data_IF_696448880112
#
_entry.id   IF_696448880112
#
_cell.length_a   1.000
_cell.length_b   1.000
_cell.length_c   1.000
_cell.angle_alpha   90.00
_cell.angle_beta   90.00
_cell.angle_gamma   90.00
#
_symmetry.space_group_name_H-M   'P 1'
#
loop_
_entity.id
_entity.type
_entity.pdbx_description
1 polymer ?
#
# COMPACT_ATOMS: atom_id res chain seq x y z
N UNK A 1 -17.54 -43.07 -8.08
CA UNK A 1 -18.49 -42.56 -7.85
C UNK A 1 -18.47 -40.96 -7.71
N UNK A 2 -17.56 -40.38 -7.28
CA UNK A 2 -17.22 -38.40 -7.36
C UNK A 2 -17.28 -38.84 -8.45
N UNK A 3 -16.71 -39.09 -9.66
CA UNK A 3 -16.21 -38.37 -10.77
C UNK A 3 -17.51 -38.83 -11.93
N UNK A 4 -18.02 -39.34 -11.66
CA UNK A 4 -19.47 -39.38 -11.85
C UNK A 4 -20.69 -38.98 -11.68
N UNK A 5 -20.80 -38.38 -10.85
CA UNK A 5 -21.50 -37.08 -10.60
C UNK A 5 -21.12 -36.03 -10.48
N UNK A 6 -19.62 -35.26 -11.21
CA UNK A 6 -19.28 -34.40 -11.48
C UNK A 6 -19.64 -34.17 -12.59
N UNK A 7 -19.17 -35.53 -13.36
CA UNK A 7 -19.51 -35.44 -15.06
C UNK A 7 -21.42 -35.47 -15.28
N UNK A 8 -22.03 -35.66 -14.23
CA UNK A 8 -23.77 -35.71 -14.27
C UNK A 8 -23.93 -34.30 -14.22
N UNK A 9 -23.36 -33.82 -13.19
CA UNK A 9 -23.75 -32.36 -12.89
C UNK A 9 -23.19 -31.01 -13.99
N UNK A 10 -22.26 -31.55 -14.54
CA UNK A 10 -21.78 -30.83 -15.67
C UNK A 10 -22.84 -30.97 -17.10
N UNK A 11 -23.06 -32.10 -17.43
CA UNK A 11 -24.10 -32.40 -18.42
C UNK A 11 -25.73 -32.13 -17.97
N UNK A 12 -25.87 -32.21 -16.82
CA UNK A 12 -27.13 -31.10 -16.41
C UNK A 12 -27.48 -29.51 -16.84
N UNK A 13 -25.95 -28.93 -16.23
CA UNK A 13 -25.75 -27.91 -16.47
C UNK A 13 -26.38 -27.00 -18.00
N UNK A 14 -25.06 -28.06 -18.72
CA UNK A 14 -25.02 -27.55 -19.83
C UNK A 14 -26.10 -27.85 -20.98
N UNK A 15 -27.16 -28.73 -20.44
CA UNK A 15 -28.29 -28.83 -21.42
C UNK A 15 -29.78 -27.89 -20.32
N UNK A 16 -29.22 -27.26 -19.17
CA UNK A 16 -30.51 -26.36 -19.20
C UNK A 16 -31.33 -27.16 -17.87
N UNK A 17 -30.91 -28.67 -17.32
CA UNK A 17 -32.05 -29.23 -16.55
C UNK A 17 -32.65 -28.77 -15.89
N UNK A 18 -33.09 -29.05 -15.42
CA UNK A 18 -33.68 -28.49 -13.74
C UNK A 18 -33.50 -27.04 -13.92
N UNK A 19 -33.32 -26.12 -14.58
CA UNK A 19 -33.30 -24.47 -14.23
C UNK A 19 -34.56 -24.19 -13.18
N UNK A 20 -35.44 -24.63 -14.39
CA UNK A 20 -37.17 -23.77 -13.44
C UNK A 20 -36.83 -24.37 -11.86
N UNK A 21 -36.71 -25.55 -11.86
CA UNK A 21 -36.58 -25.48 -10.24
C UNK A 21 -35.79 -24.97 -8.93
N UNK A 22 -34.16 -25.13 -9.72
CA UNK A 22 -33.43 -23.96 -9.20
C UNK A 22 -34.34 -22.63 -8.99
N UNK A 23 -35.22 -21.59 -10.10
CA UNK A 23 -35.55 -20.67 -10.16
C UNK A 23 -36.85 -20.90 -9.30
N UNK A 24 -37.25 -21.78 -9.00
CA UNK A 24 -38.59 -21.66 -7.96
C UNK A 24 -38.21 -21.87 -6.34
N UNK A 25 -36.49 -22.81 -6.48
CA UNK A 25 -35.86 -22.37 -5.42
C UNK A 25 -35.10 -21.60 -4.49
N UNK A 26 -34.97 -20.59 -5.29
CA UNK A 26 -34.65 -19.15 -5.30
C UNK A 26 -35.98 -18.59 -5.08
N UNK A 27 -36.97 -18.00 -5.67
CA UNK A 27 -38.15 -17.72 -5.33
C UNK A 27 -38.83 -18.02 -4.15
N UNK A 28 -38.73 -19.05 -3.61
CA UNK A 28 -38.85 -19.99 -2.26
C UNK A 28 -38.20 -19.55 -1.12
N UNK A 29 -36.92 -19.63 -1.51
CA UNK A 29 -35.96 -19.73 0.23
C UNK A 29 -35.48 -18.50 -0.13
N UNK A 30 -35.18 -17.57 -0.87
CA UNK A 30 -34.17 -16.29 -0.95
C UNK A 30 -34.96 -15.22 -0.23
N UNK A 31 -34.95 -14.39 0.43
CA UNK A 31 -35.70 -13.39 1.02
C UNK A 31 -35.55 -12.41 -0.08
N UNK A 32 -36.76 -11.26 -0.13
CA UNK A 32 -36.61 -10.19 -0.87
C UNK A 32 -36.62 -9.18 0.36
N UNK A 33 -35.78 -7.98 -0.48
CA UNK A 33 -34.96 -6.86 0.57
C UNK A 33 -36.28 -6.60 1.25
N UNK A 34 -37.34 -6.45 1.06
CA UNK A 34 -38.83 -6.25 2.20
C UNK A 34 -39.04 -7.18 3.24
N UNK A 35 -38.22 -8.27 3.15
CA UNK A 35 -38.29 -9.70 3.91
C UNK A 35 -37.30 -9.93 4.83
N UNK A 36 -36.45 -8.93 4.92
CA UNK A 36 -35.25 -8.51 5.49
C UNK A 36 -34.79 -7.62 6.53
N UNK A 37 -34.96 -7.76 8.18
CA UNK A 37 -34.69 -6.28 8.56
C UNK A 37 -34.31 -5.00 7.80
N UNK A 38 -34.81 -3.82 8.39
CA UNK A 38 -34.00 -2.63 8.24
C UNK A 38 -32.64 -2.12 8.24
N UNK A 39 -31.96 -2.17 6.93
CA UNK A 39 -30.33 -2.27 7.39
C UNK A 39 -30.58 -0.74 8.26
N UNK A 40 -29.20 -0.68 9.56
CA UNK A 40 -28.66 -0.11 10.32
C UNK A 40 -27.28 0.57 9.68
N UNK A 41 -27.08 1.45 10.42
CA UNK A 41 -25.75 2.24 9.94
C UNK A 41 -25.20 3.05 11.05
N UNK A 42 -24.88 4.18 10.94
CA UNK A 42 -24.29 4.98 11.92
C UNK A 42 -23.90 6.58 11.10
N UNK A 43 -24.13 7.57 11.33
CA UNK A 43 -24.27 8.94 11.14
C UNK A 43 -22.77 9.60 11.12
N UNK A 44 -22.30 10.34 10.34
CA UNK A 44 -21.07 10.80 10.27
C UNK A 44 -20.61 11.75 12.18
N UNK A 45 -21.97 11.41 12.69
CA UNK A 45 -21.76 11.87 14.54
C UNK A 45 -21.40 10.43 14.86
N UNK A 46 -22.08 9.13 14.62
CA UNK A 46 -21.53 8.28 15.22
C UNK A 46 -23.02 7.80 16.09
N UNK A 47 -24.06 8.23 15.67
CA UNK A 47 -25.31 7.87 15.94
C UNK A 47 -25.90 6.69 15.13
N UNK A 48 -26.55 6.02 15.76
CA UNK A 48 -27.23 4.53 14.74
C UNK A 48 -28.22 5.25 14.43
N UNK A 49 -28.37 4.69 12.96
CA UNK A 49 -29.27 5.34 11.98
C UNK A 49 -30.06 4.51 11.24
N UNK A 50 -31.01 4.21 11.35
CA UNK A 50 -31.90 2.56 10.32
C UNK A 50 -32.32 3.50 8.93
N UNK A 51 -32.56 2.74 7.87
CA UNK A 51 -33.00 2.88 6.87
C UNK A 51 -33.80 1.81 6.13
N UNK A 52 -34.92 2.08 5.63
CA UNK A 52 -36.12 0.86 5.31
C UNK A 52 -36.26 0.60 3.88
N UNK A 53 -36.07 -0.48 3.23
CA UNK A 53 -35.55 -0.87 2.02
C UNK A 53 -37.12 -0.21 1.42
N UNK A 54 -37.07 1.13 1.29
CA UNK A 54 -38.08 1.82 0.28
C UNK A 54 -36.87 2.88 -0.89
N UNK A 55 -38.23 3.03 -1.97
CA UNK A 55 -37.75 3.86 -2.81
C UNK A 55 -38.07 5.41 -2.54
N UNK A 56 -39.04 5.78 -1.69
CA UNK A 56 -38.92 6.80 -0.88
C UNK A 56 -37.91 7.01 0.06
N UNK A 57 -36.94 6.63 0.30
CA UNK A 57 -36.28 6.36 1.77
C UNK A 57 -34.86 7.37 0.95
N UNK A 58 -34.37 8.20 1.99
CA UNK A 58 -33.14 8.66 1.42
C UNK A 58 -32.10 7.65 0.89
N UNK A 59 -31.49 8.24 -0.48
CA UNK A 59 -30.75 7.07 -1.54
C UNK A 59 -29.18 6.78 0.07
N UNK A 60 -29.11 5.41 0.01
CA UNK A 60 -28.03 4.68 0.47
C UNK A 60 -27.67 3.24 -0.56
N UNK A 61 -26.54 3.23 -0.67
CA UNK A 61 -26.13 1.77 -1.51
C UNK A 61 -24.50 1.78 -1.08
N UNK A 62 -24.22 0.28 -1.27
CA UNK A 62 -22.95 -0.16 -0.58
C UNK A 62 -21.85 -0.56 -1.91
N UNK A 63 -20.77 -0.05 -2.00
CA UNK A 63 -19.99 -0.39 -3.15
C UNK A 63 -19.31 -1.71 -2.59
N UNK A 64 -19.83 -3.05 -3.49
CA UNK A 64 -19.44 -4.43 -2.67
C UNK A 64 -17.88 -5.04 -3.61
N UNK A 65 -17.74 -4.39 -4.63
CA UNK A 65 -16.61 -4.83 -5.70
C UNK A 65 -16.52 -4.32 -6.77
N UNK A 66 -15.45 -3.90 -7.00
CA UNK A 66 -14.62 -2.93 -7.92
C UNK A 66 -13.64 -4.14 -8.78
N UNK A 67 -14.31 -3.70 -10.04
CA UNK A 67 -13.61 -4.49 -11.63
C UNK A 67 -12.88 -3.17 -12.54
N UNK A 68 -11.97 -3.23 -12.98
CA UNK A 68 -11.34 -2.58 -14.06
C UNK A 68 -11.63 -3.23 -15.25
N UNK A 69 -12.20 -2.54 -16.15
CA UNK A 69 -12.60 -2.59 -17.38
C UNK A 69 -11.55 -1.97 -18.22
N UNK A 70 -11.47 -2.75 -19.44
CA UNK A 70 -10.51 -1.81 -20.54
C UNK A 70 -10.71 -0.75 -20.94
N UNK A 71 -12.32 -0.63 -21.32
CA UNK A 71 -13.23 -0.07 -22.31
C UNK A 71 -13.56 1.20 -22.06
N UNK A 72 -13.96 1.05 -20.12
CA UNK A 72 -15.25 1.83 -19.29
C UNK A 72 -14.41 2.29 -18.42
N UNK A 73 -13.09 1.97 -17.91
CA UNK A 73 -12.29 1.86 -16.88
C UNK A 73 -13.09 1.25 -15.45
N UNK A 74 -12.81 1.96 -14.71
CA UNK A 74 -13.37 1.67 -13.45
C UNK A 74 -14.52 1.25 -12.92
N UNK A 75 -15.76 -0.27 -12.60
CA UNK A 75 -16.83 0.11 -12.65
C UNK A 75 -16.82 -0.07 -11.47
N UNK A 76 -18.01 0.28 -10.25
CA UNK A 76 -17.87 -0.15 -9.16
C UNK A 76 -19.37 -0.70 -8.89
N UNK A 77 -19.36 -2.03 -8.47
CA UNK A 77 -20.99 -2.52 -8.37
C UNK A 77 -21.33 -2.04 -7.25
N UNK A 78 -22.88 -2.05 -6.93
CA UNK A 78 -23.09 -1.63 -5.51
C UNK A 78 -24.40 -2.10 -5.42
N UNK A 79 -24.69 -2.22 -4.09
CA UNK A 79 -26.25 -2.70 -4.19
C UNK A 79 -27.15 -1.62 -3.10
N UNK A 80 -27.70 -1.61 -4.12
CA UNK A 80 -28.99 0.30 -3.07
C UNK A 80 -29.99 -0.46 -1.84
N UNK A 81 -29.53 -0.07 -0.72
CA UNK A 81 -30.57 -0.56 0.37
C UNK A 81 -31.86 -0.11 0.75
N UNK A 82 -31.63 1.51 0.40
CA UNK A 82 -32.72 2.55 0.37
C UNK A 82 -32.65 3.30 -0.35
N UNK A 83 -33.99 3.84 -0.69
CA UNK A 83 -34.07 5.46 -1.71
C UNK A 83 -34.18 4.98 -3.52
N UNK A 84 -33.78 5.98 -3.95
CA UNK A 84 -33.29 5.93 -5.61
C UNK A 84 -32.27 6.55 -6.31
N UNK A 85 -31.23 6.11 -6.76
CA UNK A 85 -30.50 7.28 -7.71
C UNK A 85 -30.89 7.05 -9.03
N UNK A 86 -30.42 8.60 -9.82
CA UNK A 86 -30.32 8.82 -11.18
C UNK A 86 -29.01 8.67 -11.54
N UNK A 87 -28.67 8.32 -13.05
CA UNK A 87 -27.63 8.42 -13.95
C UNK A 87 -27.00 10.08 -13.77
N UNK A 88 -25.76 10.15 -13.52
CA UNK A 88 -25.51 11.91 -13.56
C UNK A 88 -25.66 12.55 -12.71
N UNK A 89 -26.14 11.84 -11.36
CA UNK A 89 -26.13 12.42 -10.05
C UNK A 89 -25.19 12.81 -9.34
N UNK A 90 -25.22 13.52 -8.28
CA UNK A 90 -24.25 13.72 -7.88
C UNK A 90 -24.76 12.59 -5.90
N UNK A 91 -23.68 12.03 -5.26
CA UNK A 91 -24.00 11.14 -4.03
C UNK A 91 -22.42 11.55 -3.37
N UNK A 92 -22.80 11.44 -1.96
CA UNK A 92 -21.61 11.31 -1.04
C UNK A 92 -20.94 10.04 -0.58
N UNK A 93 -19.34 9.54 -0.99
CA UNK A 93 -19.31 8.66 -0.20
C UNK A 93 -19.09 9.20 0.96
N UNK A 94 -19.84 8.59 1.77
CA UNK A 94 -19.29 8.96 2.94
C UNK A 94 -18.43 8.07 4.06
N UNK A 95 -17.61 6.94 3.73
CA UNK A 95 -16.81 6.22 4.54
C UNK A 95 -15.24 7.41 4.30
N UNK A 96 -15.58 8.18 3.22
CA UNK A 96 -14.23 8.99 2.60
C UNK A 96 -14.59 10.03 2.66
N UNK A 97 -15.59 10.90 3.18
CA UNK A 97 -16.49 12.10 3.06
C UNK A 97 -16.19 13.18 1.69
N UNK A 98 -16.50 12.42 0.99
CA UNK A 98 -16.12 12.68 -0.78
C UNK A 98 -17.60 12.91 -1.45
N UNK A 99 -17.50 13.67 -2.39
CA UNK A 99 -18.66 14.16 -3.07
C UNK A 99 -18.20 13.54 -4.54
N UNK A 100 -19.16 12.41 -4.90
CA UNK A 100 -18.58 12.22 -6.16
C UNK A 100 -19.53 12.21 -7.42
N UNK A 101 -19.86 12.34 -8.66
CA UNK A 101 -20.46 12.13 -9.57
C UNK A 101 -20.96 10.80 -9.94
N UNK A 102 -21.74 9.89 -9.99
CA UNK A 102 -22.06 8.80 -10.79
C UNK A 102 -22.37 9.12 -11.96
N UNK A 103 -21.23 8.71 -12.92
CA UNK A 103 -21.34 9.26 -14.25
C UNK A 103 -22.61 8.29 -15.31
N UNK A 104 -22.43 7.11 -15.94
CA UNK A 104 -23.03 5.92 -15.97
C UNK A 104 -23.89 5.26 -15.05
N UNK A 105 -25.36 4.67 -14.68
CA UNK A 105 -25.38 3.22 -14.43
C UNK A 105 -25.78 2.37 -15.13
N UNK A 106 -24.87 1.28 -15.23
CA UNK A 106 -25.42 -0.17 -15.96
C UNK A 106 -25.77 -1.45 -15.09
N UNK A 107 -27.04 -2.18 -15.83
CA UNK A 107 -26.74 -3.46 -15.58
C UNK A 107 -26.09 -4.61 -16.23
N UNK A 108 -25.74 -5.12 -15.09
CA UNK A 108 -24.97 -6.23 -15.66
C UNK A 108 -25.89 -7.47 -15.48
N UNK A 109 -25.61 -8.36 -17.53
CA UNK A 109 -26.18 -9.20 -17.64
C UNK A 109 -24.73 -10.53 -18.11
N UNK A 110 -23.56 -11.04 -17.67
CA UNK A 110 -22.94 -11.89 -17.98
C UNK A 110 -22.06 -10.85 -18.60
N UNK A 111 -21.51 -10.59 -19.48
CA UNK A 111 -20.74 -9.77 -20.37
C UNK A 111 -21.39 -8.67 -21.32
N UNK A 112 -22.48 -8.41 -20.83
CA UNK A 112 -24.02 -7.55 -21.39
C UNK A 112 -23.73 -6.26 -20.74
N UNK A 113 -23.89 -5.41 -21.23
CA UNK A 113 -24.17 -3.61 -19.95
C UNK A 113 -24.92 -3.12 -20.60
N UNK A 114 -26.13 -3.29 -20.06
CA UNK A 114 -27.74 -2.47 -20.76
C UNK A 114 -27.62 -1.27 -19.41
N UNK A 115 -27.26 0.51 -20.34
CA UNK A 115 -27.54 1.73 -19.37
C UNK A 115 -28.84 1.61 -19.04
N UNK A 116 -28.80 2.29 -17.58
CA UNK A 116 -30.07 2.27 -17.49
C UNK A 116 -29.84 4.08 -16.54
N UNK A 117 -30.96 4.79 -16.33
CA UNK A 117 -31.46 6.19 -16.33
C UNK A 117 -31.46 5.86 -14.42
N UNK A 118 -32.15 4.89 -13.97
CA UNK A 118 -32.58 4.93 -12.08
C UNK A 118 -32.10 3.93 -11.95
N UNK A 119 -31.97 3.67 -10.80
CA UNK A 119 -32.03 2.39 -9.55
C UNK A 119 -32.66 2.65 -8.28
N UNK A 120 -33.29 2.03 -8.24
CA UNK A 120 -34.05 1.83 -7.10
C UNK A 120 -33.95 0.83 -5.27
N UNK A 121 -34.80 0.81 -4.72
CA UNK A 121 -34.02 0.01 -3.39
C UNK A 121 -33.99 -1.95 -3.64
N UNK A 122 -33.21 -1.87 -2.87
CA UNK A 122 -33.06 -3.78 -3.37
C UNK A 122 -32.12 -3.76 -5.15
N UNK A 123 -32.25 -3.04 -5.89
CA UNK A 123 -31.46 -3.39 -6.91
C UNK A 123 -29.71 -3.52 -6.87
N UNK A 124 -29.06 -4.51 -7.62
CA UNK A 124 -27.54 -4.35 -7.99
C UNK A 124 -27.86 -3.56 -9.15
N UNK A 125 -26.68 -2.91 -9.34
CA UNK A 125 -26.21 -2.41 -10.82
C UNK A 125 -24.51 -1.81 -10.39
N UNK A 126 -24.00 -1.54 -11.53
CA UNK A 126 -22.46 -1.10 -11.31
C UNK A 126 -22.31 0.54 -11.97
N UNK A 127 -21.32 1.42 -11.53
CA UNK A 127 -21.46 2.43 -11.43
C UNK A 127 -20.11 2.79 -12.52
N UNK A 128 -20.00 3.84 -13.40
CA UNK A 128 -19.30 3.97 -14.12
C UNK A 128 -18.83 5.36 -13.51
N UNK A 129 -17.56 6.08 -13.30
CA UNK A 129 -17.17 7.70 -13.13
C UNK A 129 -16.30 7.93 -11.67
N UNK A 130 -16.88 6.79 -10.83
CA UNK A 130 -16.43 6.80 -9.48
C UNK A 130 -14.75 7.10 -9.44
N UNK A 131 -13.87 8.13 -8.41
CA UNK A 131 -12.96 8.06 -8.90
C UNK A 131 -12.64 7.68 -7.24
N UNK A 132 -12.63 7.76 -6.03
CA UNK A 132 -12.37 7.67 -4.84
C UNK A 132 -12.87 6.46 -4.40
N UNK A 133 -14.55 5.81 -4.56
CA UNK A 133 -15.37 5.05 -4.36
C UNK A 133 -14.41 3.59 -4.57
N UNK A 134 -14.09 2.62 -2.93
CA UNK A 134 -13.72 1.53 -3.82
C UNK A 134 -14.48 0.41 -2.75
N UNK A 135 -14.01 -1.17 -2.69
CA UNK A 135 -14.96 -1.94 -1.83
C UNK A 135 -15.03 -1.48 -0.69
N UNK A 136 -16.55 -1.53 -0.04
CA UNK A 136 -16.68 -1.29 1.22
C UNK A 136 -17.28 -0.34 1.35
N UNK A 137 -16.76 1.00 0.52
CA UNK A 137 -17.28 1.97 0.56
C UNK A 137 -18.65 2.31 0.85
N UNK A 138 -19.99 2.98 1.87
CA UNK A 138 -20.80 4.07 1.42
C UNK A 138 -21.22 4.64 0.50
N UNK A 139 -22.06 4.49 -0.25
CA UNK A 139 -22.50 5.98 -1.16
C UNK A 139 -23.72 5.98 -1.06
N UNK A 140 -24.25 7.21 -0.73
CA UNK A 140 -25.29 8.19 0.15
C UNK A 140 -25.89 9.26 -0.30
N UNK A 141 -27.34 9.56 -0.29
CA UNK A 141 -27.52 11.14 -0.24
C UNK A 141 -26.86 12.19 0.72
N UNK A 142 -26.33 12.99 -0.37
CA UNK A 142 -25.55 14.12 0.70
C UNK A 142 -26.21 14.99 2.19
N UNK A 143 -27.66 14.91 1.93
CA UNK A 143 -28.57 15.78 3.09
C UNK A 143 -28.70 14.81 4.20
N UNK A 144 -28.44 13.44 3.67
CA UNK A 144 -29.06 12.40 4.49
C UNK A 144 -28.02 11.51 5.13
N UNK A 145 -26.76 11.82 5.20
CA UNK A 145 -25.17 10.89 5.51
C UNK A 145 -25.82 9.72 5.98
N UNK A 146 -25.30 8.65 6.31
CA UNK A 146 -24.90 7.42 6.68
C UNK A 146 -23.90 6.63 6.19
N UNK A 147 -23.20 5.78 7.09
CA UNK A 147 -22.27 5.03 6.79
C UNK A 147 -22.81 3.30 7.07
N UNK A 148 -23.07 2.35 6.24
CA UNK A 148 -23.27 1.44 6.26
C UNK A 148 -22.47 0.42 7.00
N UNK A 149 -22.53 -0.79 7.40
CA UNK A 149 -21.67 -1.57 8.03
C UNK A 149 -20.21 -1.94 7.13
N UNK A 150 -19.35 -2.05 7.57
CA UNK A 150 -18.29 -1.79 6.74
C UNK A 150 -18.01 -3.34 6.20
N UNK A 151 -17.50 -3.68 5.19
CA UNK A 151 -16.74 -5.13 5.08
C UNK A 151 -15.28 -5.21 5.88
N UNK A 152 -15.14 -6.04 6.90
CA UNK A 152 -13.85 -6.55 7.19
C UNK A 152 -12.94 -7.36 6.24
N UNK A 153 -11.59 -6.86 5.96
CA UNK A 153 -10.87 -7.60 5.26
C UNK A 153 -9.93 -8.61 5.89
N UNK A 154 -9.64 -9.90 5.60
CA UNK A 154 -8.75 -10.18 6.96
C UNK A 154 -7.23 -9.71 5.89
N UNK A 155 -5.94 -9.90 6.63
CA UNK A 155 -4.29 -9.43 6.63
C UNK A 155 -4.14 -10.06 5.71
N UNK A 156 -3.23 -10.04 4.51
CA UNK A 156 -2.47 -10.68 3.95
C UNK A 156 -1.49 -11.58 4.73
N UNK A 157 -1.23 -12.61 4.11
CA UNK A 157 -0.51 -13.85 4.85
C UNK A 157 1.01 -14.56 4.48
N UNK A 158 0.83 -14.16 3.14
CA UNK A 158 2.61 -14.22 2.37
C UNK A 158 2.70 -13.15 1.48
N UNK A 159 4.16 -12.88 1.36
CA UNK A 159 4.30 -11.47 0.82
C UNK A 159 5.72 -12.55 -0.39
N UNK A 160 5.62 -11.99 -1.36
CA UNK A 160 6.40 -12.44 -2.76
C UNK A 160 7.05 -10.95 -3.38
N UNK A 161 8.61 -10.97 -3.56
CA UNK A 161 9.25 -9.70 -4.31
C UNK A 161 8.65 -10.06 -6.12
N UNK A 162 8.32 -9.04 -6.58
CA UNK A 162 8.08 -8.82 -7.80
C UNK A 162 8.79 -8.17 -8.78
N UNK A 163 9.59 -8.56 -9.63
CA UNK A 163 10.77 -7.02 -10.58
C UNK A 163 10.24 -7.37 -11.70
N UNK A 164 9.54 -6.39 -12.59
CA UNK A 164 9.48 -6.39 -14.12
C UNK A 164 10.92 -7.14 -14.88
N UNK A 165 10.44 -7.83 -15.94
CA UNK A 165 12.04 -8.50 -16.84
C UNK A 165 12.62 -7.37 -17.59
N UNK A 166 11.84 -5.88 -17.97
CA UNK A 166 12.23 -5.15 -18.50
C UNK A 166 12.24 -3.57 -17.39
N UNK A 167 12.72 -2.48 -17.92
CA UNK A 167 13.09 -1.65 -17.20
C UNK A 167 11.61 -0.29 -17.54
N UNK A 168 11.69 -0.52 -18.75
CA UNK A 168 9.97 -0.26 -19.47
C UNK A 168 8.88 -0.52 -18.95
N UNK A 169 8.47 -2.09 -18.17
CA UNK A 169 7.79 -2.14 -17.70
C UNK A 169 7.42 -2.04 -16.38
N UNK A 170 8.71 -0.85 -15.89
CA UNK A 170 8.84 -0.76 -14.51
C UNK A 170 7.04 -0.18 -14.25
N UNK A 171 7.07 1.04 -14.78
CA UNK A 171 5.80 1.92 -14.79
C UNK A 171 4.25 1.29 -14.76
N UNK A 172 4.39 0.25 -16.34
CA UNK A 172 3.33 0.00 -16.30
C UNK A 172 3.01 -1.39 -15.45
N UNK A 173 3.98 -2.05 -14.94
CA UNK A 173 3.50 -3.01 -13.41
C UNK A 173 3.36 -1.99 -12.15
N UNK A 174 3.47 -0.83 -11.99
CA UNK A 174 3.47 -0.31 -10.74
C UNK A 174 1.71 0.24 -10.91
N UNK A 175 0.65 0.96 -12.23
CA UNK A 175 -0.54 1.10 -13.13
C UNK A 175 -1.06 -0.15 -12.23
N UNK A 176 -0.73 -1.57 -13.11
CA UNK A 176 -1.18 -2.78 -13.38
C UNK A 176 -1.60 -3.32 -11.73
N UNK A 177 -0.64 -3.06 -10.62
CA UNK A 177 -0.66 -3.48 -9.08
C UNK A 177 -1.59 -2.97 -8.74
N UNK A 178 -1.48 -1.28 -8.73
CA UNK A 178 -2.31 -0.48 -8.20
C UNK A 178 -4.02 -0.89 -8.67
N UNK A 179 -4.05 -1.58 -9.94
CA UNK A 179 -5.62 -1.44 -10.42
C UNK A 179 -6.34 -2.71 -9.88
N UNK A 180 -5.06 -3.61 -9.50
CA UNK A 180 -5.54 -4.50 -9.06
C UNK A 180 -6.08 -4.73 -7.34
N UNK A 181 -4.83 -4.17 -6.99
CA UNK A 181 -5.40 -3.59 -5.52
C UNK A 181 -6.70 -2.98 -5.31
N UNK A 182 -6.98 -2.10 -6.08
CA UNK A 182 -8.09 -1.30 -6.03
C UNK A 182 -9.00 -2.07 -6.18
N UNK A 183 -9.42 -3.84 -7.00
CA UNK A 183 -9.85 -4.80 -7.23
C UNK A 183 -10.52 -5.67 -6.45
N UNK A 184 -8.86 -6.51 -5.83
CA UNK A 184 -8.98 -6.75 -4.46
C UNK A 184 -8.36 -6.67 -3.29
N UNK A 185 -9.69 -5.91 -2.06
CA UNK A 185 -9.08 -5.47 -0.97
C UNK A 185 -8.23 -6.41 -0.32
N UNK A 186 -7.69 -7.44 -0.56
CA UNK A 186 -6.92 -8.71 0.40
C UNK A 186 -5.64 -8.65 -0.19
N UNK A 187 -5.38 -8.32 -1.50
CA UNK A 187 -4.14 -8.27 -2.43
C UNK A 187 -3.84 -6.50 -1.82
N UNK A 188 -2.01 -6.87 -1.49
CA UNK A 188 -1.84 -5.31 -1.28
C UNK A 188 0.10 -5.56 -2.38
N UNK A 189 0.38 -4.34 -2.37
CA UNK A 189 1.50 -4.07 -2.97
C UNK A 189 2.00 -2.62 -2.89
N UNK A 190 3.21 -2.79 -2.36
CA UNK A 190 4.19 -1.46 -1.73
C UNK A 190 5.58 -1.60 -2.63
N UNK A 191 6.27 -0.43 -1.87
CA UNK A 191 7.89 -0.52 -2.47
C UNK A 191 8.56 -0.88 -1.15
N UNK A 192 9.04 -1.87 -0.61
CA UNK A 192 10.05 -1.76 0.28
C UNK A 192 11.47 -0.51 0.51
N UNK A 193 10.99 -0.15 1.19
CA UNK A 193 11.99 1.17 1.14
C UNK A 193 13.54 0.67 1.53
N UNK A 194 14.10 -0.30 2.47
CA UNK A 194 15.53 -0.63 2.27
C UNK A 194 15.62 -1.44 1.21
N UNK A 195 15.46 -2.23 0.34
CA UNK A 195 15.49 -3.54 -0.85
C UNK A 195 15.36 -2.74 -1.83
N UNK A 196 14.40 -1.89 -1.78
CA UNK A 196 13.82 -1.33 -3.33
C UNK A 196 13.28 -2.09 -3.95
N UNK A 197 13.02 -3.31 -3.20
CA UNK A 197 11.78 -4.12 -4.38
C UNK A 197 10.24 -3.85 -4.29
N UNK A 198 9.89 -4.18 -5.09
CA UNK A 198 8.30 -4.35 -5.25
C UNK A 198 7.84 -5.41 -4.53
N UNK A 199 7.48 -5.27 -3.44
CA UNK A 199 6.69 -6.57 -2.67
C UNK A 199 5.03 -6.63 -2.80
N UNK A 200 4.42 -7.71 -3.13
CA UNK A 200 3.11 -7.75 -3.27
C UNK A 200 3.03 -8.71 -2.23
N UNK A 201 1.29 -8.93 -1.55
CA UNK A 201 1.33 -9.36 -0.26
C UNK A 201 -0.41 -10.35 -0.39
N UNK A 202 -0.61 -10.84 -0.48
CA UNK A 202 -2.06 -11.72 -0.80
C UNK A 202 -2.40 -13.29 0.65
N UNK A 203 -3.51 -13.33 0.39
CA UNK A 203 -3.92 -14.33 1.10
C UNK A 203 -3.28 -15.98 1.20
N UNK A 204 -2.63 -16.47 0.04
CA UNK A 204 -1.93 -17.55 -0.25
C UNK A 204 -1.53 -17.42 -1.36
N UNK A 205 0.06 -18.36 -1.92
CA UNK A 205 0.45 -19.06 -3.05
C UNK A 205 -0.26 -18.67 -4.33
N UNK A 206 -1.58 -19.59 -4.49
CA UNK A 206 -2.43 -19.41 -5.28
C UNK A 206 -3.18 -18.28 -5.61
N UNK A 207 -3.49 -17.38 -4.80
CA UNK A 207 -3.93 -16.50 -5.02
C UNK A 207 -2.87 -15.42 -5.46
N UNK A 208 -1.43 -15.43 -4.89
CA UNK A 208 -0.43 -14.12 -5.94
C UNK A 208 -0.07 -15.01 -7.27
N UNK A 209 -0.35 -16.26 -7.60
CA UNK A 209 -0.32 -16.80 -8.97
C UNK A 209 -0.88 -16.10 -9.72
N UNK A 210 -2.26 -16.41 -9.32
CA UNK A 210 -3.18 -15.88 -10.07
C UNK A 210 -3.05 -14.51 -10.42
N UNK A 211 -3.07 -13.32 -9.15
CA UNK A 211 -2.69 -11.80 -9.90
C UNK A 211 -1.98 -11.85 -10.49
N UNK A 212 0.00 -12.93 -10.65
CA UNK A 212 0.83 -12.61 -11.59
C UNK A 212 0.50 -12.95 -12.59
N UNK A 213 -0.32 -13.95 -13.13
CA UNK A 213 -1.07 -14.43 -14.29
C UNK A 213 -2.06 -13.38 -14.89
N UNK A 214 -2.23 -13.06 -13.88
CA UNK A 214 -3.41 -11.36 -14.92
C UNK A 214 -2.81 -10.10 -15.17
N UNK A 215 -1.40 -9.92 -14.57
CA UNK A 215 -0.25 -9.20 -15.00
C UNK A 215 0.24 -9.10 -16.44
N UNK A 216 0.20 -10.40 -16.84
CA UNK A 216 0.93 -11.23 -18.05
C UNK A 216 -0.34 -11.21 -18.97
N UNK A 217 -1.42 -11.99 -18.48
CA UNK A 217 -2.28 -11.58 -19.75
C UNK A 217 -3.09 -10.50 -19.86
N UNK A 218 -3.82 -9.64 -18.89
CA UNK A 218 -4.77 -8.55 -18.98
C UNK A 218 -4.00 -7.15 -19.36
N UNK A 219 -2.80 -7.12 -18.33
CA UNK A 219 -1.47 -5.96 -18.61
C UNK A 219 -0.91 -6.02 -19.42
N UNK A 220 0.00 -7.18 -20.17
CA UNK A 220 1.23 -7.82 -21.13
C UNK A 220 2.55 -7.31 -20.10
N UNK A 221 2.49 -7.14 -18.81
CA UNK A 221 3.65 -6.56 -18.26
C UNK A 221 4.40 -8.76 -17.58
N UNK A 222 5.66 -8.55 -17.91
CA UNK A 222 6.07 -10.15 -17.77
C UNK A 222 7.12 -9.39 -16.71
N UNK A 223 6.54 -10.69 -15.52
CA UNK A 223 7.41 -9.94 -13.77
C UNK A 223 8.37 -11.32 -13.77
N UNK A 224 9.37 -11.21 -12.96
CA UNK A 224 10.06 -12.07 -11.90
C UNK A 224 9.35 -12.45 -10.56
N UNK A 225 9.04 -13.65 -10.32
CA UNK A 225 8.70 -13.73 -8.71
C UNK A 225 9.83 -14.79 -7.80
N UNK A 226 9.74 -13.55 -6.87
CA UNK A 226 10.97 -14.61 -6.18
C UNK A 226 10.56 -14.59 -4.57
N UNK A 227 11.42 -15.35 -3.45
CA UNK A 227 11.61 -14.44 -2.44
C UNK A 227 11.78 -12.79 -1.73
N UNK A 228 11.42 -12.62 -0.95
CA UNK A 228 11.56 -11.03 -0.78
C UNK A 228 13.25 -10.89 -0.34
N UNK A 229 14.04 -10.30 -0.55
CA UNK A 229 15.09 -9.91 0.30
C UNK A 229 15.43 -9.74 1.70
N UNK A 230 15.62 -10.28 2.36
CA UNK A 230 16.27 -9.57 4.10
C UNK A 230 16.95 -8.26 3.56
N UNK A 231 16.64 -7.45 4.13
CA UNK A 231 17.36 -5.90 4.77
C UNK A 231 18.58 -6.76 5.93
N UNK A 232 19.67 -7.14 5.84
CA UNK A 232 20.66 -7.20 6.70
C UNK A 232 21.11 -5.45 7.66
N UNK A 233 21.48 -5.49 8.27
CA UNK A 233 22.10 -4.54 9.10
C UNK A 233 23.76 -4.71 9.71
N UNK A 234 24.35 -4.14 9.83
CA UNK A 234 25.37 -3.98 10.25
C UNK A 234 25.51 -3.29 11.66
N UNK A 235 26.43 -3.85 12.78
CA UNK A 235 26.60 -3.32 13.98
C UNK A 235 28.12 -3.46 15.07
N UNK A 236 28.40 -2.83 15.70
CA UNK A 236 29.32 -2.84 16.49
C UNK A 236 29.23 -3.71 17.65
N UNK A 237 29.50 -4.52 17.79
CA UNK A 237 29.71 -5.54 19.30
C UNK A 237 30.76 -5.06 20.12
N UNK A 238 31.74 -4.20 20.47
CA UNK A 238 32.96 -3.90 21.36
C UNK A 238 32.71 -2.52 20.96
N UNK A 239 33.27 -1.70 22.38
CA UNK A 239 33.95 -0.27 22.14
C UNK A 239 35.48 -0.46 21.62
N UNK A 240 35.33 0.93 20.37
CA UNK A 240 36.23 1.20 19.93
C UNK A 240 36.97 2.46 20.01
N UNK A 241 38.20 2.95 20.00
CA UNK A 241 38.82 4.34 20.23
C UNK A 241 39.28 4.72 18.83
N UNK A 242 39.11 5.04 18.37
CA UNK A 242 39.82 5.46 16.82
C UNK A 242 40.46 6.74 16.82
N UNK A 243 41.83 7.26 16.43
CA UNK A 243 42.28 8.13 16.18
C UNK A 243 42.90 8.69 14.68
N UNK A 244 41.55 9.41 13.59
CA UNK A 244 41.92 9.46 12.50
C UNK A 244 42.14 10.73 11.75
N UNK A 245 43.73 10.52 11.29
CA UNK A 245 44.24 11.75 10.57
C UNK A 245 44.27 11.70 9.30
N UNK A 246 43.70 12.47 8.63
CA UNK A 246 43.73 12.90 6.94
C UNK A 246 44.46 14.10 7.01
N UNK A 247 45.66 13.87 5.77
CA UNK A 247 46.35 14.92 5.67
C UNK A 247 46.70 15.14 4.02
N UNK A 248 45.96 15.81 3.07
CA UNK A 248 46.62 15.66 2.04
C UNK A 248 46.84 16.83 1.02
N UNK A 249 48.43 16.95 0.97
CA UNK A 249 48.35 18.44 0.02
C UNK A 249 48.56 17.88 -1.65
N UNK A 250 47.68 18.54 -2.19
CA UNK A 250 48.22 18.34 -3.86
C UNK A 250 47.68 20.10 -4.31
N UNK A 251 49.09 20.44 -4.37
CA UNK A 251 48.64 21.63 -5.10
C UNK A 251 48.20 23.33 -4.74
N UNK A 252 48.68 23.59 -3.80
CA UNK A 252 48.81 25.00 -3.55
C UNK A 252 46.82 24.95 -1.73
N UNK A 253 46.52 24.53 -1.89
CA UNK A 253 45.45 23.89 -0.95
C UNK A 253 45.35 22.78 -0.52
N UNK A 254 46.02 23.01 0.62
CA UNK A 254 46.01 21.31 1.38
C UNK A 254 44.63 21.26 1.98
N UNK A 255 44.40 19.93 2.25
CA UNK A 255 43.12 18.99 2.86
C UNK A 255 43.66 18.59 4.44
N UNK A 256 42.83 19.15 5.42
CA UNK A 256 43.40 18.31 6.78
C UNK A 256 42.25 18.42 7.84
N UNK A 257 42.10 16.53 8.48
CA UNK A 257 41.64 16.53 9.44
C UNK A 257 42.06 15.85 10.37
N UNK A 258 41.66 16.04 11.46
CA UNK A 258 42.05 15.15 12.76
C UNK A 258 41.27 15.03 13.61
N UNK A 259 40.41 13.76 14.06
CA UNK A 259 39.80 13.70 15.15
C UNK A 259 40.18 12.48 15.68
N UNK A 260 39.55 12.36 17.30
CA UNK A 260 39.88 10.71 18.12
C UNK A 260 38.09 10.50 18.61
N UNK A 261 38.00 9.48 18.07
CA UNK A 261 36.37 9.45 18.19
C UNK A 261 36.42 7.68 19.11
N UNK A 262 35.43 8.03 20.22
CA UNK A 262 35.22 6.75 20.64
C UNK A 262 33.96 5.87 20.22
N UNK A 263 33.74 5.38 19.68
CA UNK A 263 32.23 4.27 19.01
C UNK A 263 32.14 3.29 19.72
N UNK A 264 31.19 3.24 20.72
CA UNK A 264 29.86 2.50 21.75
C UNK A 264 28.91 1.80 20.88
N UNK A 265 28.74 0.37 21.28
CA UNK A 265 27.45 0.01 21.01
C UNK A 265 26.20 0.36 21.50
N UNK A 266 25.29 0.59 20.67
CA UNK A 266 23.68 1.01 21.50
C UNK A 266 23.46 -0.42 21.00
N UNK A 267 21.64 -0.52 21.91
CA UNK A 267 20.46 -1.27 20.66
C UNK A 267 20.36 -1.30 19.50
N UNK A 268 20.54 -1.98 18.72
CA UNK A 268 20.08 -1.66 17.47
C UNK A 268 18.58 -1.70 16.69
N UNK A 269 18.18 -2.20 18.00
CA UNK A 269 16.60 -2.15 17.56
C UNK A 269 16.54 -0.95 18.33
N UNK A 270 16.63 0.17 19.16
CA UNK A 270 15.84 0.83 19.83
C UNK A 270 15.71 2.00 19.08
N UNK A 271 15.09 3.05 19.87
CA UNK A 271 14.39 4.24 18.98
C UNK A 271 15.54 4.91 18.38
N UNK A 272 16.32 5.34 18.98
CA UNK A 272 17.02 6.10 18.55
C UNK A 272 19.00 4.69 18.22
N UNK A 273 19.06 4.51 16.51
CA UNK A 273 19.85 3.75 16.28
C UNK A 273 21.26 4.13 15.87
N UNK A 274 21.60 5.69 15.88
CA UNK A 274 22.80 6.62 15.57
C UNK A 274 22.73 7.45 16.66
N UNK A 275 23.58 7.73 17.77
CA UNK A 275 23.82 8.67 18.44
C UNK A 275 25.62 9.39 18.40
N UNK A 276 25.35 10.91 18.47
CA UNK A 276 26.66 11.84 18.14
C UNK A 276 26.07 12.98 19.57
N UNK A 277 27.59 12.56 20.01
CA UNK A 277 28.29 13.13 21.31
C UNK A 277 29.39 13.86 21.17
N UNK A 278 29.44 14.90 21.05
CA UNK A 278 31.19 15.87 21.46
C UNK A 278 31.37 16.24 23.12
N UNK A 279 32.77 15.77 23.47
CA UNK A 279 32.95 16.07 24.74
C UNK A 279 34.50 16.41 24.70
N UNK A 280 34.43 17.53 23.53
CA UNK A 280 36.07 17.94 22.99
C UNK A 280 36.08 19.44 23.95
N UNK A 281 37.04 19.07 25.05
CA UNK A 281 37.11 20.40 25.72
C UNK A 281 38.62 21.07 25.29
N UNK A 282 39.34 21.97 25.87
CA UNK A 282 40.13 23.20 25.48
C UNK A 282 39.96 23.49 24.05
N UNK A 283 39.09 24.01 23.14
CA UNK A 283 38.97 24.14 21.71
C UNK A 283 40.13 23.31 20.86
N UNK A 284 40.15 22.18 20.93
CA UNK A 284 41.26 21.13 20.40
C UNK A 284 40.48 20.99 18.89
N UNK A 285 39.26 21.28 18.78
CA UNK A 285 38.14 21.31 17.12
C UNK A 285 37.37 22.30 17.80
N UNK A 286 37.35 23.37 16.77
CA UNK A 286 36.64 24.80 16.48
C UNK A 286 35.25 23.96 16.67
N UNK A 287 34.37 24.66 17.69
CA UNK A 287 33.07 23.93 17.86
C UNK A 287 31.70 24.35 16.43
N UNK A 288 32.46 25.28 15.49
CA UNK A 288 31.77 25.30 14.14
C UNK A 288 31.97 23.99 13.25
N UNK A 289 33.07 23.14 13.76
CA UNK A 289 33.42 22.05 12.84
C UNK A 289 32.89 20.44 13.45
N UNK A 290 32.42 20.83 14.41
CA UNK A 290 31.41 19.61 15.46
C UNK A 290 30.42 19.00 14.78
N UNK A 291 29.32 19.52 14.47
CA UNK A 291 28.71 19.02 13.25
C UNK A 291 29.07 18.30 12.14
N UNK A 292 29.47 19.44 11.68
CA UNK A 292 30.53 18.18 10.44
C UNK A 292 31.10 16.63 10.47
N UNK A 293 31.46 16.88 11.60
CA UNK A 293 32.15 15.58 12.27
C UNK A 293 31.16 14.72 12.42
N UNK A 294 30.09 14.74 12.68
CA UNK A 294 28.66 14.22 12.52
C UNK A 294 27.62 14.04 12.11
N UNK A 295 28.14 14.54 10.99
CA UNK A 295 27.63 14.59 9.69
C UNK A 295 28.09 13.29 8.96
N UNK A 296 29.11 14.01 8.96
CA UNK A 296 30.29 12.87 7.90
C UNK A 296 30.22 10.84 8.77
N UNK A 297 30.25 11.12 10.14
CA UNK A 297 30.16 9.70 10.94
C UNK A 297 28.88 9.45 10.43
N UNK A 298 27.78 9.73 10.62
CA UNK A 298 26.16 9.58 9.97
C UNK A 298 26.16 9.12 8.34
N UNK A 299 26.91 9.85 7.54
CA UNK A 299 26.71 9.31 5.90
C UNK A 299 27.67 8.48 6.04
N UNK A 300 28.77 7.88 6.90
CA UNK A 300 29.65 6.50 6.96
C UNK A 300 28.30 5.57 7.18
N UNK A 301 27.77 5.35 8.50
CA UNK A 301 26.73 4.29 8.66
C UNK A 301 25.94 3.93 8.40
N UNK A 302 25.90 4.69 6.50
CA UNK A 302 25.08 4.31 5.40
C UNK A 302 25.61 3.18 4.77
N UNK A 303 26.34 2.93 4.87
CA UNK A 303 27.04 2.11 3.87
C UNK A 303 28.17 1.39 4.68
N UNK A 304 28.12 0.17 5.51
CA UNK A 304 28.76 -0.73 6.33
C UNK A 304 30.20 -1.15 5.61
N UNK A 305 31.31 -1.42 6.59
CA UNK A 305 32.42 -1.58 5.68
C UNK A 305 32.17 -3.37 5.55
N UNK A 306 31.41 -3.91 6.30
CA UNK A 306 31.90 -5.45 5.85
C UNK A 306 30.85 -5.73 4.70
N UNK A 307 29.92 -5.80 4.49
CA UNK A 307 29.07 -6.25 3.35
C UNK A 307 28.33 -5.18 2.75
N UNK A 308 28.62 -3.13 2.94
CA UNK A 308 27.76 -2.90 2.95
C UNK A 308 26.58 -2.06 3.00
N UNK A 309 26.00 -2.81 4.08
CA UNK A 309 24.56 -2.78 4.81
C UNK A 309 24.91 -1.47 5.58
N UNK A 310 23.45 -0.64 6.37
CA UNK A 310 23.58 0.22 7.32
C UNK A 310 24.31 -0.31 8.22
N UNK A 311 24.71 0.72 9.26
CA UNK A 311 25.56 0.58 10.23
C UNK A 311 24.44 0.93 11.45
N UNK A 312 23.79 0.19 12.32
CA UNK A 312 22.65 1.00 13.37
C UNK A 312 23.39 0.13 14.96
N UNK A 313 23.16 0.74 16.01
CA UNK A 313 22.86 0.85 16.84
C UNK A 313 24.73 1.36 17.86
N UNK A 314 24.63 2.28 17.39
CA UNK A 314 26.35 3.18 17.13
C UNK A 314 25.87 4.17 17.73
N UNK A 315 26.83 4.68 18.91
CA UNK A 315 26.94 5.90 19.47
C UNK A 315 28.52 6.40 19.05
N UNK A 316 28.62 7.43 18.76
CA UNK A 316 29.83 7.83 18.58
C UNK A 316 30.01 9.27 19.73
N UNK A 317 30.93 9.90 19.92
CA UNK A 317 31.32 10.38 21.05
C UNK A 317 32.90 10.82 20.30
N UNK A 318 33.02 12.35 20.17
CA UNK A 318 34.68 12.94 19.52
C UNK A 318 34.56 13.88 20.81
N UNK A 319 35.97 13.37 21.46
CA UNK A 319 36.46 14.09 22.30
C UNK A 319 37.90 14.92 22.32
N UNK A 320 38.84 14.56 21.40
CA UNK A 320 40.10 14.87 20.94
C UNK A 320 40.06 15.41 19.64
N UNK A 321 41.23 16.03 18.71
CA UNK A 321 41.52 16.07 17.50
C UNK A 321 42.52 17.56 17.76
N UNK A 322 42.66 18.08 16.23
CA UNK A 322 43.40 19.01 16.17
C UNK A 322 43.18 19.84 14.55
N UNK A 323 43.45 20.72 14.51
CA UNK A 323 42.74 21.82 13.52
C UNK A 323 44.35 22.49 13.12
N UNK A 324 44.85 22.94 11.85
CA UNK A 324 45.85 22.85 11.57
C UNK A 324 45.09 25.06 11.85
N UNK A 325 46.25 25.77 11.77
CA UNK A 325 45.90 27.31 12.12
C UNK A 325 46.38 27.65 10.45
N UNK A 326 47.27 27.37 9.28
CA UNK A 326 47.09 27.32 7.92
C UNK A 326 46.28 26.97 6.82
N UNK A 327 45.56 25.88 6.79
CA UNK A 327 44.30 25.64 6.10
C UNK A 327 43.54 26.31 6.14
N UNK A 328 42.68 27.27 5.30
CA UNK A 328 41.67 27.76 4.96
C UNK A 328 40.32 27.03 4.79
N UNK A 329 40.38 25.43 4.29
CA UNK A 329 39.26 24.99 4.17
C UNK A 329 39.17 23.24 5.12
N UNK A 330 38.34 22.64 5.57
CA UNK A 330 38.06 21.72 6.32
C UNK A 330 36.52 21.50 5.01
N UNK A 331 37.30 19.82 4.40
CA UNK A 331 35.49 19.30 3.79
C UNK A 331 35.84 17.88 4.80
N UNK A 332 34.87 17.80 5.80
CA UNK A 332 34.64 16.46 6.45
C UNK A 332 34.36 15.70 5.95
N UNK A 333 34.02 15.45 4.63
CA UNK A 333 33.20 14.43 3.66
C UNK A 333 34.43 13.22 3.80
N UNK A 334 35.52 13.93 3.27
CA UNK A 334 36.36 13.07 2.65
C UNK A 334 37.59 12.48 3.67
N UNK A 335 37.62 12.79 5.07
CA UNK A 335 38.05 11.93 6.11
C UNK A 335 37.36 10.88 6.56
N UNK A 336 36.36 10.29 6.42
CA UNK A 336 35.60 9.48 7.08
C UNK A 336 35.38 8.31 6.51
N UNK A 337 35.72 8.65 5.10
CA UNK A 337 35.51 7.36 4.12
C UNK A 337 36.97 6.26 4.37
N UNK A 338 37.58 6.72 4.77
CA UNK A 338 38.61 5.42 4.90
C UNK A 338 39.15 5.11 6.35
N UNK A 339 37.75 5.43 7.07
CA UNK A 339 36.86 4.52 8.59
C UNK A 339 36.46 3.41 8.55
#
# INVERSE_FOLDING_TARGET
IAQCLVGSEMCIRDRNKGVQKLLDGVIEYMPAPTDVPDITGTDMEGNEVTRPSSDDAPFAALAFKIMADPFVGKLAFFRVYSGTCNSGSYVLNASKDKKERIGRIVQMHANKRTEIDKVYSGDIAAAVGFKFTTTGDTICDEQHPVILESMEFPEPVIELAIEPKTKNDQGKMGEALAKLAEEDPTFKAHTDQETGQTIIAGMGELHLEVIVDRLLREFKVEANVGAPQVAYKETITKPVDVDSKYAKQSGGRGQYGHCKVKFEPMDPNGEETFKFVSTVVGGAIPKEYIPSVGEGIEEATKAGILAGFPVLGVSANVYDGSYPVSYTHLRAHETLSDL
#
